data_IF_738992211551
#
_entry.id   IF_738992211551
#
_cell.length_a   1.000
_cell.length_b   1.000
_cell.length_c   1.000
_cell.angle_alpha   90.00
_cell.angle_beta   90.00
_cell.angle_gamma   90.00
#
_symmetry.space_group_name_H-M   'P 1'
#
loop_
_entity.id
_entity.type
_entity.pdbx_description
1 polymer ?
#
# COMPACT_ATOMS: atom_id res chain seq x y z
N UNK A 1 7.21 -8.30 9.66
CA UNK A 1 5.64 -8.90 9.37
C UNK A 1 5.11 -9.23 7.95
N UNK A 2 5.28 -7.77 7.59
CA UNK A 2 5.14 -7.67 5.95
C UNK A 2 6.01 -8.11 5.05
N UNK A 3 7.49 -7.86 5.33
CA UNK A 3 8.38 -8.65 4.61
C UNK A 3 8.11 -10.36 4.57
N UNK A 4 7.92 -10.93 5.33
CA UNK A 4 7.61 -12.43 5.87
C UNK A 4 6.19 -13.02 4.74
N UNK A 5 5.79 -11.73 4.46
CA UNK A 5 4.19 -12.05 4.09
C UNK A 5 4.57 -11.92 2.27
N UNK A 6 5.38 -11.04 2.02
CA UNK A 6 5.81 -11.25 0.59
C UNK A 6 6.62 -11.90 0.33
N UNK A 7 7.54 -12.78 1.00
CA UNK A 7 8.46 -13.67 1.30
C UNK A 7 7.63 -14.86 0.89
N UNK A 8 6.26 -14.80 1.27
CA UNK A 8 5.31 -16.10 1.70
C UNK A 8 4.55 -15.98 0.22
N UNK A 9 4.60 -15.15 -0.63
CA UNK A 9 4.03 -15.06 -1.90
C UNK A 9 2.58 -14.27 -1.58
N UNK A 10 2.02 -13.50 -0.66
CA UNK A 10 0.68 -12.61 -0.26
C UNK A 10 0.64 -12.12 -1.64
N UNK A 11 -1.14 -12.24 -1.97
CA UNK A 11 -1.37 -11.18 -3.00
C UNK A 11 -0.97 -12.24 -4.45
N UNK A 12 -0.57 -13.01 -4.62
CA UNK A 12 -0.26 -14.20 -5.51
C UNK A 12 -1.56 -15.02 -6.19
N UNK A 13 -2.41 -15.39 -5.15
CA UNK A 13 -3.41 -16.11 -5.29
C UNK A 13 -5.06 -15.14 -5.76
N UNK A 14 -5.12 -14.22 -4.87
CA UNK A 14 -6.00 -13.04 -5.07
C UNK A 14 -5.08 -12.44 -7.07
N UNK A 15 -4.52 -12.03 -7.70
CA UNK A 15 -3.92 -11.56 -8.75
C UNK A 15 -3.65 -10.27 -8.31
N UNK A 16 -3.24 -10.22 -7.44
CA UNK A 16 -3.13 -8.26 -6.69
C UNK A 16 -1.55 -7.77 -7.66
N UNK A 17 -1.92 -6.59 -8.02
CA UNK A 17 -0.62 -5.91 -8.76
C UNK A 17 0.48 -5.61 -7.22
N UNK A 18 1.65 -5.32 -7.76
CA UNK A 18 2.68 -4.75 -6.74
C UNK A 18 2.04 -3.97 -5.99
N UNK A 19 1.58 -2.82 -6.12
CA UNK A 19 1.02 -2.05 -5.32
C UNK A 19 -0.52 -2.24 -4.60
N UNK A 20 -1.36 -3.09 -4.82
CA UNK A 20 -2.40 -3.68 -4.35
C UNK A 20 -1.76 -4.50 -3.58
N UNK A 21 -0.88 -5.32 -3.91
CA UNK A 21 -0.06 -6.72 -2.84
C UNK A 21 0.62 -5.60 -1.67
N UNK A 22 1.28 -4.97 -2.05
CA UNK A 22 1.97 -4.05 -0.30
C UNK A 22 1.30 -3.21 0.31
N UNK A 23 0.17 -2.52 -0.35
CA UNK A 23 -0.85 -2.12 0.53
C UNK A 23 -1.87 -2.97 1.23
N UNK A 24 -2.46 -3.77 0.42
CA UNK A 24 -3.53 -4.91 1.48
C UNK A 24 -2.49 -5.60 2.27
N UNK A 25 -1.01 -6.39 2.04
CA UNK A 25 -0.31 -6.75 3.05
C UNK A 25 0.32 -5.84 4.51
N UNK A 26 0.39 -4.70 4.07
CA UNK A 26 0.30 -3.68 5.18
C UNK A 26 -0.71 -3.50 6.14
N UNK A 27 -1.78 -3.29 5.76
CA UNK A 27 -2.74 -3.18 6.32
C UNK A 27 -3.39 -4.45 6.85
N UNK A 28 -2.52 -5.08 6.60
CA UNK A 28 -3.00 -6.55 7.26
C UNK A 28 -2.32 -6.59 8.16
N UNK A 29 -0.53 -6.11 8.01
CA UNK A 29 0.73 -6.28 9.08
C UNK A 29 0.27 -5.25 10.03
N UNK A 30 0.07 -3.67 10.08
CA UNK A 30 -0.01 -2.89 11.08
C UNK A 30 -1.83 -2.86 11.28
N UNK A 31 -2.41 -3.57 10.65
CA UNK A 31 -3.85 -3.75 11.33
C UNK A 31 -4.70 -1.92 11.19
N UNK A 32 -4.49 -1.39 9.98
CA UNK A 32 -4.63 -0.23 9.62
C UNK A 32 -6.12 0.13 9.25
N UNK A 33 -7.07 -1.09 8.95
CA UNK A 33 -8.55 -0.98 9.48
C UNK A 33 -8.99 -0.52 7.97
N UNK A 34 -8.01 -0.52 6.56
CA UNK A 34 -8.84 -0.31 5.29
C UNK A 34 -9.50 -0.98 4.56
N UNK A 35 -10.16 -1.10 4.15
CA UNK A 35 -11.64 -1.59 3.81
C UNK A 35 -11.38 -1.92 1.80
N UNK A 36 -12.24 -3.00 1.17
CA UNK A 36 -11.69 -3.08 0.27
C UNK A 36 -11.45 -1.79 -0.85
N UNK A 37 -12.99 -1.04 -0.86
CA UNK A 37 -12.98 0.54 -1.04
C UNK A 37 -11.67 1.45 -1.32
N UNK A 38 -11.00 1.31 -0.14
CA UNK A 38 -9.75 1.86 0.46
C UNK A 38 -8.52 1.24 -0.64
N UNK A 39 -8.24 0.05 -0.41
CA UNK A 39 -7.40 -0.99 -1.05
C UNK A 39 -7.74 -0.74 -2.58
N UNK A 40 -8.50 -0.79 -3.33
CA UNK A 40 -8.51 -0.65 -4.53
C UNK A 40 -7.66 1.00 -5.54
N UNK A 41 -8.07 1.94 -4.30
CA UNK A 41 -7.47 3.06 -4.79
C UNK A 41 -5.76 2.70 -4.90
N UNK A 42 -5.07 1.54 -4.83
CA UNK A 42 -3.77 1.15 -5.32
C UNK A 42 -3.86 0.47 -6.65
N UNK A 43 -4.80 0.04 -7.26
CA UNK A 43 -4.93 -0.67 -8.27
C UNK A 43 -4.12 0.60 -9.39
N UNK A 44 -4.28 1.58 -9.74
CA UNK A 44 -3.62 2.38 -10.72
C UNK A 44 -2.17 2.51 -10.90
N UNK A 45 -1.74 2.20 -9.68
CA UNK A 45 -0.11 2.22 -9.39
C UNK A 45 0.36 0.85 -9.49
N UNK A 46 0.37 0.11 -9.84
CA UNK A 46 0.26 -1.18 -10.54
C UNK A 46 1.50 -0.83 -12.09
N UNK A 47 2.61 -2.03 -12.32
CA UNK A 47 3.26 -1.10 -13.56
C UNK A 47 4.02 -0.63 -13.65
N UNK A 48 4.26 0.43 -12.50
CA UNK A 48 5.03 1.58 -12.44
C UNK A 48 4.04 2.94 -13.12
N UNK A 49 2.44 3.08 -12.84
CA UNK A 49 1.87 3.97 -13.01
C UNK A 49 1.21 3.71 -14.62
N UNK A 50 1.64 2.33 -15.01
CA UNK A 50 1.25 1.63 -16.49
C UNK A 50 2.05 1.96 -17.23
N UNK A 51 3.02 2.84 -17.01
CA UNK A 51 4.12 4.05 -18.19
C UNK A 51 5.79 3.52 -17.67
N UNK A 52 5.89 2.64 -16.93
CA UNK A 52 7.19 2.11 -16.16
C UNK A 52 7.99 3.14 -15.78
N UNK A 53 7.17 4.47 -14.76
CA UNK A 53 7.60 5.06 -14.23
C UNK A 53 8.35 5.08 -12.87
N UNK A 54 7.06 5.10 -12.44
CA UNK A 54 7.53 5.20 -10.79
C UNK A 54 6.88 3.66 -10.11
N UNK A 55 7.91 3.09 -9.47
CA UNK A 55 7.82 1.85 -9.03
C UNK A 55 6.53 1.50 -8.36
N UNK A 56 5.24 1.18 -8.36
CA UNK A 56 4.10 0.22 -7.73
C UNK A 56 4.08 0.28 -6.09
N UNK A 57 5.46 -0.81 -5.87
CA UNK A 57 5.90 -1.39 -4.77
C UNK A 57 5.77 -0.44 -3.73
N UNK A 58 7.04 0.87 -4.12
CA UNK A 58 7.37 1.97 -3.14
C UNK A 58 6.16 2.97 -3.05
N UNK A 59 5.29 3.47 -4.08
CA UNK A 59 4.03 4.40 -3.68
C UNK A 59 3.76 3.50 -2.80
N UNK A 60 3.23 2.46 -2.81
CA UNK A 60 2.24 2.10 -1.57
C UNK A 60 2.81 1.58 -0.78
N UNK A 61 3.96 1.44 -0.51
CA UNK A 61 5.00 1.59 0.80
C UNK A 61 4.51 3.03 1.62
N UNK A 62 4.81 3.85 0.30
CA UNK A 62 4.29 5.64 1.04
C UNK A 62 2.85 5.64 1.67
N UNK A 63 2.11 5.02 0.41
CA UNK A 63 0.68 5.33 0.59
C UNK A 63 0.21 4.88 2.32
N UNK A 64 0.72 3.75 2.59
CA UNK A 64 0.79 3.02 4.33
C UNK A 64 0.95 4.05 5.23
N UNK A 65 1.73 5.14 4.87
CA UNK A 65 1.73 6.09 6.03
C UNK A 65 1.17 7.00 6.11
N UNK A 66 -0.25 7.28 5.34
CA UNK A 66 -1.35 8.12 5.29
C UNK A 66 -2.09 7.62 6.87
N UNK A 67 -2.92 6.29 6.44
CA UNK A 67 -3.63 5.80 7.76
C UNK A 67 -2.62 5.52 8.65
N UNK A 68 -1.54 5.23 9.18
CA UNK A 68 -0.40 5.07 9.84
C UNK A 68 -0.82 6.75 10.79
N UNK A 69 -0.32 7.53 10.16
CA UNK A 69 0.47 9.09 10.81
C UNK A 69 -0.48 10.33 10.58
N UNK A 70 -1.28 10.37 9.74
CA UNK A 70 -2.71 11.13 9.55
C UNK A 70 -3.54 10.69 9.92
N UNK A 71 -4.66 11.74 10.70
CA UNK A 71 -5.97 12.02 11.33
C UNK A 71 -6.52 12.44 10.15
N UNK A 72 -6.42 13.48 9.35
CA UNK A 72 -7.86 14.38 8.67
C UNK A 72 -6.64 14.94 7.50
N UNK A 73 -5.75 15.84 7.75
CA UNK A 73 -4.57 15.57 6.48
C UNK A 73 -3.27 15.99 6.61
N UNK A 74 -2.14 15.66 5.54
CA UNK A 74 -0.80 15.63 5.48
C UNK A 74 -0.27 16.74 6.63
N UNK A 75 -0.58 17.86 6.14
CA UNK A 75 0.22 19.13 6.77
C UNK A 75 0.08 19.07 8.63
N UNK A 76 -1.13 18.16 9.18
CA UNK A 76 -0.83 18.03 10.98
C UNK A 76 0.08 17.40 10.76
N UNK A 77 0.18 16.38 10.29
CA UNK A 77 1.27 15.38 10.98
C UNK A 77 2.89 15.37 10.83
N UNK A 78 3.44 15.51 11.82
CA UNK A 78 4.79 15.57 12.10
C UNK A 78 5.86 14.57 12.03
N UNK A 79 4.88 13.41 11.52
CA UNK A 79 6.23 12.39 10.68
C UNK A 79 6.02 11.94 9.76
N UNK A 80 4.87 12.89 8.66
CA UNK A 80 5.31 12.43 7.15
C UNK A 80 5.28 14.06 6.90
N UNK A 81 6.00 14.52 5.43
CA UNK A 81 6.30 15.79 4.98
C UNK A 81 6.61 15.49 3.59
#
# INVERSE_FOLDING_TARGET
MLGKMMQQGFGIKEDLNCAETILSGANQAYCMGLDAQDLKLAAGFGGGMAIEGVCGTLTAAIMALGPLFVRERAHESTRIK
#
